data_IF_557656591351
#
_entry.id   IF_557656591351
#
_cell.length_a   1.000
_cell.length_b   1.000
_cell.length_c   1.000
_cell.angle_alpha   90.00
_cell.angle_beta   90.00
_cell.angle_gamma   90.00
#
_symmetry.space_group_name_H-M   'P 1'
#
loop_
_entity.id
_entity.type
_entity.pdbx_description
1 polymer ?
#
# COMPACT_ATOMS: atom_id res chain seq x y z
N UNK A 1 15.65 -12.53 -1.01
CA UNK A 1 15.47 -12.61 0.05
C UNK A 1 15.33 -10.76 0.46
N UNK A 2 14.01 -10.63 1.16
CA UNK A 2 13.57 -8.63 1.01
C UNK A 2 12.18 -8.59 0.24
N UNK A 3 11.36 -9.25 -0.16
CA UNK A 3 10.20 -9.13 -0.52
C UNK A 3 9.29 -10.16 0.01
N UNK A 4 8.12 -9.17 1.56
CA UNK A 4 7.23 -10.17 1.83
C UNK A 4 6.05 -9.43 2.50
N UNK A 5 4.62 -9.87 2.49
CA UNK A 5 3.51 -9.54 2.98
C UNK A 5 3.49 -9.13 4.00
N UNK A 6 3.41 -8.06 4.65
CA UNK A 6 3.30 -7.36 5.72
C UNK A 6 1.63 -7.68 6.83
N UNK A 7 1.61 -8.72 7.59
CA UNK A 7 0.85 -8.94 7.98
C UNK A 7 0.34 -8.08 9.54
N UNK A 8 -0.91 -7.16 8.72
CA UNK A 8 -1.33 -6.37 9.72
C UNK A 8 -2.41 -6.23 11.01
N UNK A 9 -2.38 -7.61 11.00
CA UNK A 9 -3.37 -8.25 12.14
C UNK A 9 -2.66 -8.25 13.40
N UNK A 10 -1.17 -8.34 13.71
CA UNK A 10 -0.43 -8.14 14.69
C UNK A 10 0.68 -7.25 14.77
N UNK A 11 0.33 -6.00 13.85
CA UNK A 11 1.34 -4.84 13.92
C UNK A 11 0.88 -4.04 15.47
N UNK A 12 2.41 -3.89 16.31
CA UNK A 12 1.69 -3.51 17.49
C UNK A 12 2.63 -1.92 17.42
N UNK A 13 1.44 -0.93 17.72
CA UNK A 13 1.78 0.25 17.69
C UNK A 13 2.78 0.80 18.87
N UNK A 14 3.90 1.59 17.92
CA UNK A 14 4.57 1.91 18.72
C UNK A 14 4.65 2.87 19.88
N UNK A 15 4.93 3.14 21.21
CA UNK A 15 5.05 4.64 22.20
C UNK A 15 5.55 5.59 21.39
N UNK A 16 4.91 6.06 20.10
CA UNK A 16 5.85 7.03 19.59
C UNK A 16 4.22 8.32 19.38
N UNK A 17 4.21 9.10 20.43
CA UNK A 17 2.80 9.94 20.49
C UNK A 17 2.46 11.06 18.77
N UNK A 18 4.03 11.16 18.17
CA UNK A 18 3.76 12.12 16.78
C UNK A 18 2.94 10.88 15.93
N UNK A 19 3.78 9.35 15.94
CA UNK A 19 2.98 8.43 15.21
C UNK A 19 1.66 8.14 15.39
N UNK A 20 1.12 8.05 16.46
CA UNK A 20 -0.33 7.86 16.87
C UNK A 20 -1.28 8.96 16.61
N UNK A 21 -0.50 10.23 16.72
CA UNK A 21 -1.26 11.26 16.32
C UNK A 21 -1.45 11.22 14.41
N UNK A 22 -0.76 11.10 14.37
CA UNK A 22 -0.52 10.51 12.81
C UNK A 22 -1.30 9.55 12.16
N UNK A 23 -1.77 8.10 13.07
CA UNK A 23 -2.82 7.18 12.87
C UNK A 23 -4.23 7.44 13.18
N UNK A 24 -4.05 8.37 14.50
CA UNK A 24 -5.76 8.89 13.95
C UNK A 24 -6.12 10.43 13.08
N UNK A 25 -4.88 11.03 12.24
CA UNK A 25 -5.26 11.98 11.44
C UNK A 25 -5.80 10.98 10.32
N UNK A 26 -4.63 10.09 9.79
CA UNK A 26 -4.89 9.34 8.46
C UNK A 26 -6.13 8.58 8.24
N UNK A 27 -7.12 8.52 8.22
CA UNK A 27 -8.48 7.87 8.69
C UNK A 27 -9.29 7.50 7.27
N UNK A 28 -8.64 8.12 6.08
CA UNK A 28 -9.29 7.46 4.62
C UNK A 28 -7.62 6.96 3.61
N UNK A 29 -7.94 6.38 2.94
CA UNK A 29 -7.40 5.95 1.96
C UNK A 29 -6.61 7.04 1.58
N UNK A 30 -7.35 8.27 0.56
CA UNK A 30 -6.75 9.51 0.24
C UNK A 30 -5.92 9.84 0.87
N UNK A 31 -6.38 10.13 2.23
CA UNK A 31 -5.40 11.45 3.54
C UNK A 31 -4.08 10.26 3.19
N UNK A 32 -3.74 8.79 3.79
CA UNK A 32 -2.81 8.44 3.78
C UNK A 32 -1.98 8.62 2.39
N UNK A 33 -2.66 8.44 1.35
CA UNK A 33 -1.88 8.61 -0.16
C UNK A 33 -0.92 9.78 -0.47
N UNK A 34 -2.17 10.44 0.22
CA UNK A 34 -1.32 12.18 0.22
C UNK A 34 -0.02 12.40 1.26
N UNK A 35 -0.50 12.26 2.46
CA UNK A 35 0.67 11.86 3.18
C UNK A 35 2.05 11.56 2.65
N UNK A 36 1.97 10.20 2.00
CA UNK A 36 3.20 9.66 1.38
C UNK A 36 3.68 10.47 0.69
N UNK A 37 2.41 10.87 -0.71
CA UNK A 37 3.13 11.54 -1.50
C UNK A 37 3.86 12.85 -1.57
N UNK A 38 3.47 13.77 -0.39
CA UNK A 38 4.08 15.06 0.46
C UNK A 38 4.94 14.49 1.31
N UNK A 39 5.52 13.14 1.95
CA UNK A 39 6.56 12.71 2.72
C UNK A 39 7.53 12.22 2.85
N UNK A 40 7.30 11.16 1.65
CA UNK A 40 7.95 9.69 1.03
C UNK A 40 8.75 9.80 -0.17
N UNK A 41 10.08 9.24 -0.35
CA UNK A 41 10.79 9.32 -1.54
C UNK A 41 10.79 7.93 -1.96
N UNK A 42 10.73 7.58 -3.29
CA UNK A 42 11.11 6.55 -4.11
C UNK A 42 12.34 6.22 -3.76
N UNK A 43 12.94 4.75 -3.41
CA UNK A 43 14.13 4.68 -3.08
C UNK A 43 13.94 2.95 -3.08
N UNK A 44 15.74 2.12 -3.09
CA UNK A 44 15.59 0.80 -3.42
C UNK A 44 16.05 0.56 -1.37
N UNK A 45 14.90 0.17 -1.25
CA UNK A 45 15.28 -0.56 0.44
C UNK A 45 15.59 -2.60 -0.26
N UNK A 46 16.43 -3.14 0.50
CA UNK A 46 16.65 -4.86 0.60
C UNK A 46 16.16 -5.55 1.32
N UNK A 47 15.35 -4.60 2.05
CA UNK A 47 14.09 -5.61 3.51
C UNK A 47 12.48 -4.46 3.33
N UNK A 48 11.23 -5.35 3.75
CA UNK A 48 10.04 -4.70 3.90
C UNK A 48 10.31 -3.79 5.44
N UNK A 49 10.13 -2.72 5.32
CA UNK A 49 9.81 -2.29 5.91
C UNK A 49 8.28 -2.21 6.65
N UNK A 50 8.18 -2.10 7.93
CA UNK A 50 6.70 -2.25 8.80
C UNK A 50 6.55 -0.39 8.72
N UNK A 51 5.18 -0.09 8.92
CA UNK A 51 4.84 1.23 8.58
C UNK A 51 5.34 2.80 9.83
N UNK A 52 5.80 1.84 10.80
CA UNK A 52 6.58 2.78 11.70
C UNK A 52 7.84 3.07 11.42
N UNK A 53 8.71 1.70 10.46
CA UNK A 53 10.09 2.15 10.05
C UNK A 53 10.03 2.84 8.78
N UNK A 54 9.13 2.76 7.82
CA UNK A 54 8.78 3.80 6.95
C UNK A 54 8.48 5.27 6.84
N UNK A 55 7.87 5.25 8.22
CA UNK A 55 7.71 6.60 8.98
C UNK A 55 8.44 7.43 8.86
N UNK A 56 9.80 6.89 9.97
CA UNK A 56 11.08 7.36 10.26
C UNK A 56 12.11 7.76 9.24
N UNK A 57 12.32 6.77 8.17
CA UNK A 57 13.01 6.64 7.26
C UNK A 57 12.53 7.60 6.35
N UNK A 58 11.70 7.61 5.66
CA UNK A 58 10.35 8.59 4.59
C UNK A 58 11.49 8.01 2.80
N UNK A 59 11.26 6.85 3.31
CA UNK A 59 12.09 5.95 2.14
C UNK A 59 11.72 4.78 1.79
N UNK A 60 11.11 4.56 0.57
CA UNK A 60 10.83 3.07 0.60
C UNK A 60 10.47 2.87 -0.99
N UNK A 61 10.22 1.84 -1.48
CA UNK A 61 9.96 0.86 -2.42
C UNK A 61 8.35 0.17 -2.51
N UNK A 62 8.27 -0.12 -3.61
CA UNK A 62 6.66 -0.13 -3.97
C UNK A 62 6.06 -1.62 -2.55
N UNK A 63 6.41 -2.12 -2.09
CA UNK A 63 6.11 -3.17 -0.97
C UNK A 63 6.13 -2.17 -0.26
N UNK A 64 7.26 -1.27 0.61
CA UNK A 64 6.74 -0.44 1.82
C UNK A 64 5.61 0.24 1.58
N UNK A 65 5.75 1.33 0.44
CA UNK A 65 4.25 1.99 -0.05
C UNK A 65 2.95 1.03 0.51
N UNK A 66 2.74 0.30 -0.70
CA UNK A 66 1.75 -0.66 -0.20
C UNK A 66 1.24 -0.99 1.21
N UNK A 67 2.55 -1.52 2.05
CA UNK A 67 1.60 -1.73 3.34
C UNK A 67 1.42 -0.47 4.30
N UNK A 68 2.28 0.54 3.96
CA UNK A 68 2.13 2.09 4.55
C UNK A 68 0.70 2.44 3.72
N UNK A 69 0.20 2.25 2.82
CA UNK A 69 -1.01 2.75 2.22
C UNK A 69 -2.01 1.77 3.01
N UNK A 70 -2.18 0.76 3.19
CA UNK A 70 -3.00 -0.05 3.58
C UNK A 70 -3.17 0.05 4.95
N UNK A 71 -2.30 0.06 5.89
CA UNK A 71 -2.26 0.11 6.87
C UNK A 71 -3.07 1.09 7.94
N UNK A 72 -2.96 2.08 7.80
CA UNK A 72 -4.08 3.27 8.34
C UNK A 72 -5.68 2.89 7.96
N UNK A 73 -5.83 2.64 6.90
CA UNK A 73 -7.03 2.27 6.58
C UNK A 73 -7.43 1.44 7.42
N UNK A 74 -6.88 0.10 7.20
CA UNK A 74 -7.48 -1.23 7.84
C UNK A 74 -7.41 -0.89 9.43
N UNK A 75 -6.48 0.04 9.75
CA UNK A 75 -6.77 0.56 11.60
C UNK A 75 -8.16 1.60 11.65
N UNK A 76 -8.59 1.96 10.79
CA UNK A 76 -9.19 2.85 10.74
C UNK A 76 -10.96 1.32 10.29
N UNK A 77 -10.55 0.34 10.35
CA UNK A 77 -12.25 -0.23 9.75
C UNK A 77 -12.25 -0.43 8.66
N UNK A 78 -11.54 0.30 7.21
CA UNK A 78 -11.58 -0.04 5.65
C UNK A 78 -11.04 -2.05 5.47
N UNK A 79 -11.71 -2.49 4.75
CA UNK A 79 -11.28 -3.73 3.91
C UNK A 79 -10.29 -3.16 2.76
N UNK A 80 -9.10 -3.46 3.65
CA UNK A 80 -7.80 -3.59 2.30
C UNK A 80 -7.31 -4.33 2.33
N UNK A 81 -6.99 -4.50 1.07
CA UNK A 81 -5.41 -6.02 0.57
C UNK A 81 -4.23 -5.39 -0.33
N UNK A 82 -3.21 -6.06 -0.32
CA UNK A 82 -1.97 -5.85 -1.46
C UNK A 82 -2.34 -6.54 -1.93
N UNK A 83 -1.64 -6.17 -3.40
CA UNK A 83 -1.67 -7.29 -4.90
C UNK A 83 -0.22 -6.96 -5.25
N UNK A 84 0.30 -7.91 -5.60
CA UNK A 84 1.45 -8.46 -5.94
C UNK A 84 1.33 -8.72 -7.29
N UNK A 85 1.72 -8.08 -8.32
CA UNK A 85 1.83 -8.31 -10.03
C UNK A 85 3.39 -8.52 -10.71
N UNK A 86 3.45 -9.68 -11.32
CA UNK A 86 4.42 -9.94 -11.57
C UNK A 86 4.69 -9.66 -13.13
N UNK A 87 5.50 -8.96 -13.80
CA UNK A 87 5.92 -8.84 -14.78
C UNK A 87 7.06 -9.89 -15.81
N UNK A 88 7.22 -9.88 -17.19
CA UNK A 88 8.41 -10.46 -17.50
C UNK A 88 9.45 -10.21 -17.62
N UNK A 89 10.20 -8.83 -17.62
CA UNK A 89 10.92 -8.81 -17.73
C UNK A 89 11.51 -7.71 -16.68
N UNK A 90 10.71 -7.40 -15.45
CA UNK A 90 10.97 -6.21 -14.37
C UNK A 90 10.69 -7.32 -13.03
N UNK A 91 11.27 -6.67 -11.44
CA UNK A 91 11.04 -6.95 -10.59
C UNK A 91 9.51 -7.14 -10.41
N UNK A 92 9.31 -7.33 -9.32
CA UNK A 92 7.20 -7.50 -8.99
C UNK A 92 7.13 -6.09 -8.81
N UNK A 93 5.98 -5.89 -8.35
CA UNK A 93 5.27 -4.66 -8.24
C UNK A 93 3.93 -4.83 -7.28
N UNK A 94 4.01 -4.02 -5.78
CA UNK A 94 2.85 -4.33 -4.91
C UNK A 94 2.47 -2.89 -5.08
N UNK A 95 0.76 -3.14 -5.05
CA UNK A 95 -0.17 -1.83 -4.86
C UNK A 95 -0.97 -2.24 -3.78
N UNK A 96 -1.60 -0.73 -2.90
CA UNK A 96 -2.91 -1.26 -2.29
C UNK A 96 -3.73 -1.04 -2.91
N UNK A 97 -4.85 -1.80 -1.99
CA UNK A 97 -6.27 -1.85 -2.57
C UNK A 97 -7.30 -1.21 -1.43
N UNK A 98 -7.73 -0.64 -1.62
CA UNK A 98 -9.22 -0.10 -0.42
C UNK A 98 -10.47 -0.51 -1.12
N UNK A 99 -11.18 -1.23 -0.07
CA UNK A 99 -12.94 -1.51 -0.72
C UNK A 99 -13.66 0.07 -0.02
N UNK A 100 -14.25 0.94 -0.88
CA UNK A 100 -14.81 1.69 -0.88
C UNK A 100 -16.15 2.17 -0.92
N UNK A 101 -17.54 1.69 -0.36
CA UNK A 101 -18.71 1.24 -0.89
C UNK A 101 -18.65 0.26 -1.23
N UNK A 102 -19.09 0.19 -2.54
CA UNK A 102 -19.37 -1.33 -3.23
C UNK A 102 -17.84 -1.53 -3.93
N UNK A 103 -17.28 -0.49 -4.67
CA UNK A 103 -15.66 -0.52 -5.48
C UNK A 103 -14.58 -0.71 -4.74
N UNK A 104 -13.27 -0.77 -5.29
CA UNK A 104 -12.14 -0.81 -4.98
C UNK A 104 -11.68 0.19 -5.58
N UNK A 105 -10.62 1.19 -5.15
CA UNK A 105 -9.68 2.05 -5.46
C UNK A 105 -8.63 1.45 -4.81
N UNK A 106 -6.79 2.00 -5.17
CA UNK A 106 -5.79 1.80 -5.24
C UNK A 106 -4.70 2.78 -4.73
N UNK A 107 -3.75 2.11 -4.28
CA UNK A 107 -2.63 2.70 -3.58
C UNK A 107 -1.69 2.63 -5.25
N UNK A 108 -1.14 3.64 -6.27
CA UNK A 108 0.06 3.20 -6.81
C UNK A 108 1.19 3.78 -5.93
N UNK A 109 2.17 3.32 -5.65
CA UNK A 109 2.84 3.61 -4.67
C UNK A 109 2.49 4.99 -4.10
N UNK A 110 2.62 5.97 -3.89
CA UNK A 110 2.15 7.51 -3.20
C UNK A 110 1.29 7.81 -3.72
N UNK A 111 0.47 7.34 -5.04
CA UNK A 111 -0.63 8.01 -5.04
C UNK A 111 -1.91 7.10 -5.43
N UNK A 112 -2.84 8.26 -4.65
CA UNK A 112 -4.30 7.44 -4.35
C UNK A 112 -4.69 7.68 -5.69
N UNK A 113 -5.38 6.36 -6.09
CA UNK A 113 -6.61 6.21 -7.83
C UNK A 113 -8.02 6.28 -7.13
N UNK A 114 -8.55 6.79 -7.68
CA UNK A 114 -10.19 6.24 -7.28
C UNK A 114 -10.51 5.49 -9.17
N UNK A 115 -9.68 4.15 -9.09
CA UNK A 115 -10.54 3.14 -10.18
C UNK A 115 -12.00 3.03 -10.52
N UNK A 116 -13.12 3.00 -8.92
CA UNK A 116 -14.15 2.36 -9.17
C UNK A 116 -14.06 1.10 -9.90
N UNK A 117 -13.48 0.35 -9.50
CA UNK A 117 -13.24 -1.56 -9.96
C UNK A 117 -13.97 -1.93 -8.98
N UNK A 118 -15.02 -3.18 -10.05
CA UNK A 118 -15.97 -3.68 -9.41
C UNK A 118 -15.29 -5.14 -8.49
N UNK A 119 -13.87 -5.60 -9.58
CA UNK A 119 -13.17 -6.59 -9.55
C UNK A 119 -11.59 -6.66 -9.30
N UNK A 120 -10.77 -7.52 -8.55
CA UNK A 120 -9.52 -7.42 -8.52
C UNK A 120 -9.13 -7.47 -10.10
N UNK A 121 -9.52 -8.42 -10.64
CA UNK A 121 -9.53 -8.21 -12.39
C UNK A 121 -9.42 -7.05 -12.95
N UNK A 122 -10.23 -6.09 -12.32
CA UNK A 122 -10.55 -5.06 -13.49
C UNK A 122 -9.27 -4.05 -12.74
N UNK A 123 -8.84 -4.15 -11.75
CA UNK A 123 -8.16 -3.48 -11.27
C UNK A 123 -6.55 -3.32 -12.29
N UNK A 124 -6.26 -4.80 -12.65
CA UNK A 124 -5.29 -5.41 -13.55
C UNK A 124 -5.44 -4.62 -14.98
N UNK A 125 -6.65 -3.93 -14.98
CA UNK A 125 -6.88 -3.37 -16.38
C UNK A 125 -5.75 -1.80 -16.44
N UNK A 126 -5.84 -1.44 -15.15
CA UNK A 126 -4.70 -0.64 -15.59
C UNK A 126 -3.32 -0.46 -15.75
N UNK A 127 -2.73 -2.11 -15.72
CA UNK A 127 -1.52 -2.48 -16.08
C UNK A 127 -1.53 -3.17 -17.31
N UNK A 128 -2.51 -2.92 -18.12
CA UNK A 128 -2.86 -3.71 -19.25
C UNK A 128 -1.58 -3.55 -20.70
N UNK A 129 -0.55 -2.24 -20.56
CA UNK A 129 0.20 -2.33 -21.06
C UNK A 129 1.34 -2.29 -20.93
N UNK A 130 1.78 -3.23 -19.38
CA UNK A 130 3.15 -3.91 -19.54
C UNK A 130 2.98 -5.16 -19.41
N UNK A 131 2.21 -5.79 -20.12
CA UNK A 131 2.37 -7.13 -20.48
C UNK A 131 2.25 -8.20 -19.28
N UNK A 132 1.52 -7.45 -18.10
CA UNK A 132 1.37 -8.51 -16.63
C UNK A 132 1.24 -9.97 -16.74
N UNK A 133 1.89 -10.91 -16.02
CA UNK A 133 2.06 -12.41 -15.98
C UNK A 133 0.81 -12.79 -14.91
N UNK A 134 1.23 -12.41 -13.95
CA UNK A 134 0.26 -13.04 -13.12
C UNK A 134 -0.01 -12.02 -11.73
N UNK A 135 -1.12 -12.26 -11.03
CA UNK A 135 -0.95 -11.33 -9.55
C UNK A 135 -1.70 -12.57 -8.75
N UNK A 136 -1.38 -11.89 -7.32
CA UNK A 136 -1.56 -12.68 -6.25
C UNK A 136 -2.19 -11.77 -5.40
N UNK A 137 -3.62 -11.78 -4.54
CA UNK A 137 -4.39 -10.71 -3.44
C UNK A 137 -3.75 -11.43 -2.10
N UNK A 138 -3.46 -10.50 -1.19
CA UNK A 138 -3.19 -10.91 0.16
C UNK A 138 -4.61 -9.46 1.16
N UNK A 139 -4.97 -10.49 1.96
CA UNK A 139 -5.96 -9.30 2.77
C UNK A 139 -5.04 -9.12 4.47
#
# INVERSE_FOLDING_TARGET
SGCGIYNLNHFTLPDDAEFLALVQELDTPEKTCNYMSENFVYGSNNVTLTPYQLYKIKVGNCDDFSNFATFFPNYHGYKTYQILIEFPLEDYHMIGVFKEGNYYNISENTLYIECLCETFKEIMNFYLYQDWISYIVYD
#
